data_IF_212159804141
#
_entry.id   IF_212159804141
#
_cell.length_a   1.000
_cell.length_b   1.000
_cell.length_c   1.000
_cell.angle_alpha   90.00
_cell.angle_beta   90.00
_cell.angle_gamma   90.00
#
_symmetry.space_group_name_H-M   'P 1'
#
loop_
_entity.id
_entity.type
_entity.pdbx_description
1 polymer ?
#
# COMPACT_ATOMS: atom_id res chain seq x y z
N UNK A 1 -16.72 -16.11 22.21
CA UNK A 1 -17.34 -15.61 21.05
C UNK A 1 -15.59 -15.11 20.54
N UNK A 2 -15.66 -15.17 19.20
CA UNK A 2 -13.95 -14.63 18.75
C UNK A 2 -14.82 -15.13 17.13
N UNK A 3 -14.90 -13.74 16.81
CA UNK A 3 -14.76 -13.71 15.29
C UNK A 3 -15.28 -12.05 14.79
N UNK A 4 -14.34 -11.57 14.82
CA UNK A 4 -14.28 -9.81 14.74
C UNK A 4 -14.01 -10.03 12.97
N UNK A 5 -14.48 -10.58 12.27
CA UNK A 5 -14.46 -10.65 11.06
C UNK A 5 -15.75 -9.96 10.40
N UNK A 6 -16.32 -8.77 10.78
CA UNK A 6 -18.01 -8.08 10.53
C UNK A 6 -17.24 -7.05 9.47
N UNK A 7 -16.20 -6.95 9.24
CA UNK A 7 -15.78 -5.31 8.25
C UNK A 7 -14.80 -6.10 7.31
N UNK A 8 -15.96 -5.60 6.14
CA UNK A 8 -15.27 -6.22 4.63
C UNK A 8 -13.98 -5.95 4.84
N UNK A 9 -13.25 -6.39 4.14
CA UNK A 9 -12.23 -5.77 3.31
C UNK A 9 -12.38 -4.62 2.49
N UNK A 10 -11.49 -3.37 2.75
CA UNK A 10 -12.02 -2.09 2.19
C UNK A 10 -11.67 -2.81 0.77
N UNK A 11 -12.95 -2.64 -0.06
CA UNK A 11 -13.09 -3.26 -1.61
C UNK A 11 -12.07 -1.97 -2.19
N UNK A 12 -11.55 -2.43 -2.67
CA UNK A 12 -10.48 -1.62 -3.27
C UNK A 12 -11.01 -1.01 -4.73
N UNK A 13 -11.26 0.03 -4.26
CA UNK A 13 -11.79 1.05 -5.25
C UNK A 13 -10.71 1.01 -6.73
N UNK A 14 -11.68 1.56 -7.92
CA UNK A 14 -10.35 2.12 -8.65
C UNK A 14 -9.71 3.30 -8.25
N UNK A 15 -10.24 4.01 -7.47
CA UNK A 15 -9.73 5.46 -6.53
C UNK A 15 -8.80 4.91 -6.35
N UNK A 16 -8.40 3.73 -4.81
CA UNK A 16 -8.18 3.25 -3.87
C UNK A 16 -6.73 2.62 -4.87
N UNK A 17 -7.06 1.98 -6.03
CA UNK A 17 -5.96 1.23 -6.67
C UNK A 17 -4.93 2.18 -7.49
N UNK A 18 -5.52 3.33 -8.19
CA UNK A 18 -4.73 4.58 -8.67
C UNK A 18 -3.93 5.40 -7.39
N UNK A 19 -4.39 5.43 -6.44
CA UNK A 19 -4.04 6.13 -4.86
C UNK A 19 -1.95 5.24 -5.17
N UNK A 20 -2.50 3.82 -4.85
CA UNK A 20 -1.19 2.50 -4.07
C UNK A 20 -0.69 2.49 -5.49
N UNK A 21 -0.94 2.91 -6.84
CA UNK A 21 -0.05 2.56 -8.08
C UNK A 21 0.87 4.51 -7.71
N UNK A 22 0.03 5.56 -7.39
CA UNK A 22 0.47 6.43 -7.45
C UNK A 22 2.29 6.73 -6.04
N UNK A 23 1.60 5.93 -5.21
CA UNK A 23 2.18 5.60 -4.07
C UNK A 23 3.42 5.12 -4.38
N UNK A 24 3.26 3.85 -4.75
CA UNK A 24 3.98 2.84 -5.14
C UNK A 24 5.23 2.98 -6.33
N UNK A 25 4.97 3.86 -7.21
CA UNK A 25 5.28 4.80 -8.35
C UNK A 25 6.31 5.89 -7.73
N UNK A 26 5.42 7.00 -6.69
CA UNK A 26 6.54 7.97 -5.92
C UNK A 26 7.81 7.27 -5.34
N UNK A 27 7.35 6.21 -4.44
CA UNK A 27 8.26 5.81 -3.73
C UNK A 27 9.59 5.06 -4.50
N UNK A 28 9.19 4.19 -5.41
CA UNK A 28 9.64 3.85 -6.74
C UNK A 28 11.31 4.73 -7.14
N UNK A 29 10.34 5.91 -7.48
CA UNK A 29 11.20 6.92 -8.00
C UNK A 29 12.47 8.03 -7.28
N UNK A 30 11.70 7.82 -5.71
CA UNK A 30 12.41 8.27 -4.36
C UNK A 30 13.74 7.73 -4.49
N UNK A 31 13.96 6.15 -3.87
CA UNK A 31 14.70 5.08 -4.07
C UNK A 31 15.44 4.36 -5.40
N UNK A 32 14.65 5.05 -6.36
CA UNK A 32 15.33 4.78 -7.72
C UNK A 32 15.62 3.55 -8.11
N UNK A 33 14.30 2.73 -7.59
CA UNK A 33 13.76 1.47 -7.93
C UNK A 33 12.90 1.54 -9.01
N UNK A 34 13.01 0.37 -10.01
CA UNK A 34 12.31 0.05 -11.11
C UNK A 34 10.74 -0.81 -10.77
N UNK A 35 10.01 -0.03 -10.88
CA UNK A 35 8.78 -0.32 -10.05
C UNK A 35 7.86 -1.63 -11.32
N UNK A 36 8.48 -2.10 -11.95
CA UNK A 36 8.16 -3.32 -12.64
C UNK A 36 9.36 -4.47 -12.11
N UNK A 37 10.38 -4.46 -11.11
CA UNK A 37 11.19 -4.90 -10.93
C UNK A 37 10.75 -5.65 -9.39
N UNK A 38 11.52 -6.53 -9.09
CA UNK A 38 10.98 -7.22 -8.02
C UNK A 38 10.60 -6.65 -6.72
N UNK A 39 11.67 -5.35 -6.16
CA UNK A 39 11.22 -4.87 -5.18
C UNK A 39 10.04 -3.60 -5.51
N UNK A 40 9.89 -3.51 -6.72
CA UNK A 40 8.97 -2.73 -7.01
C UNK A 40 7.40 -3.32 -6.79
N UNK A 41 7.52 -4.62 -6.99
CA UNK A 41 6.58 -5.74 -6.83
C UNK A 41 6.22 -5.79 -5.20
N UNK A 42 7.16 -5.99 -4.52
CA UNK A 42 7.25 -6.25 -3.18
C UNK A 42 6.86 -5.34 -2.22
N UNK A 43 7.25 -4.40 -2.83
CA UNK A 43 6.74 -2.54 -1.84
C UNK A 43 5.37 -2.53 -2.21
N UNK A 44 4.81 -3.03 -3.74
CA UNK A 44 3.17 -2.75 -3.77
C UNK A 44 2.37 -4.18 -2.82
N UNK A 45 2.70 -5.06 -2.72
CA UNK A 45 2.83 -6.42 -2.19
C UNK A 45 2.24 -5.85 -0.57
N UNK A 46 3.28 -5.10 0.09
CA UNK A 46 3.41 -4.73 1.42
C UNK A 46 2.11 -3.72 1.34
N UNK A 47 2.31 -2.56 0.24
CA UNK A 47 0.81 -1.57 0.33
C UNK A 47 0.09 -2.54 0.52
N UNK A 48 -0.24 -3.59 -0.38
CA UNK A 48 -1.68 -4.05 -0.60
C UNK A 48 -2.23 -4.74 1.32
N UNK A 49 -0.94 -5.22 1.55
CA UNK A 49 -1.06 -5.44 3.21
C UNK A 49 -1.51 -5.12 4.25
N UNK A 50 -0.89 -3.78 3.77
CA UNK A 50 -1.39 -2.80 4.66
C UNK A 50 -2.91 -1.63 4.61
N UNK A 51 -3.14 -2.05 3.37
CA UNK A 51 -4.54 -1.90 3.44
C UNK A 51 -5.70 -2.69 3.80
N UNK A 52 -5.06 -4.32 3.48
CA UNK A 52 -6.15 -5.48 4.01
C UNK A 52 -5.78 -5.63 5.34
N UNK A 53 -5.07 -4.71 6.26
CA UNK A 53 -5.03 -4.81 7.80
C UNK A 53 -5.78 -3.20 8.25
N UNK A 54 -6.47 -2.45 7.14
CA UNK A 54 -7.29 -1.35 7.61
C UNK A 54 -6.61 0.62 7.45
N UNK A 55 -5.10 0.09 7.00
CA UNK A 55 -4.28 1.39 6.60
C UNK A 55 -4.46 1.72 4.78
N UNK A 56 -5.66 1.93 4.83
CA UNK A 56 -6.01 3.12 3.88
C UNK A 56 -6.18 4.58 3.80
N UNK A 57 -5.30 5.29 4.55
CA UNK A 57 -4.81 6.69 4.64
C UNK A 57 -3.83 6.81 3.79
N UNK A 58 -3.70 7.58 2.54
CA UNK A 58 -2.50 8.15 1.82
C UNK A 58 -0.96 8.40 2.83
N UNK A 59 -1.18 9.67 3.62
CA UNK A 59 -0.62 10.07 4.05
C UNK A 59 0.33 9.11 5.45
N UNK A 60 -0.89 8.49 6.05
CA UNK A 60 0.17 7.24 6.53
C UNK A 60 0.80 6.33 6.07
N UNK A 61 0.29 5.75 4.95
CA UNK A 61 1.25 4.94 3.74
C UNK A 61 2.15 5.44 3.62
N UNK A 62 2.43 7.09 3.16
CA UNK A 62 3.35 7.52 2.71
C UNK A 62 4.46 7.61 3.96
N UNK A 63 3.93 7.74 5.34
CA UNK A 63 4.64 8.00 6.60
C UNK A 63 5.32 6.72 6.58
N UNK A 64 4.44 5.25 6.66
CA UNK A 64 5.04 4.08 6.61
C UNK A 64 6.14 3.67 5.99
N UNK A 65 6.13 4.50 4.40
CA UNK A 65 7.22 4.04 3.48
C UNK A 65 8.33 4.90 4.10
N UNK A 66 7.84 6.58 4.34
CA UNK A 66 9.48 7.47 4.98
C UNK A 66 9.84 6.77 5.88
N UNK A 67 9.50 6.27 7.35
CA UNK A 67 9.64 5.59 8.39
C UNK A 67 10.66 3.66 8.25
N UNK A 68 10.52 3.79 7.15
CA UNK A 68 10.88 1.96 6.79
C UNK A 68 12.59 2.93 6.19
N UNK A 69 12.89 4.15 6.08
CA UNK A 69 14.12 4.55 5.95
C UNK A 69 15.18 4.52 7.04
#
# INVERSE_FOLDING_TARGET
MFSAFGRGSPSLGPDDVSMMQTLVKNYCLRKAIDPDSEEGRDVARELLKWFQIGVTDKSRLQELFASRT
#
